data_IF_966517436387
#
_entry.id   IF_966517436387
#
_cell.length_a   1.000
_cell.length_b   1.000
_cell.length_c   1.000
_cell.angle_alpha   90.00
_cell.angle_beta   90.00
_cell.angle_gamma   90.00
#
_symmetry.space_group_name_H-M   'P 1'
#
loop_
_entity.id
_entity.type
_entity.pdbx_description
1 polymer ?
#
# COMPACT_ATOMS: atom_id res chain seq x y z
N UNK A 1 3.44 5.27 9.48
CA UNK A 1 2.42 3.50 9.17
C UNK A 1 1.08 4.23 9.17
N UNK A 2 0.22 3.68 8.04
CA UNK A 2 -0.86 3.79 7.88
C UNK A 2 -2.35 3.67 8.60
N UNK A 3 -2.91 4.17 9.24
CA UNK A 3 -3.92 3.79 10.14
C UNK A 3 -5.12 3.53 9.15
N UNK A 4 -6.56 2.43 9.62
CA UNK A 4 -7.73 2.01 9.35
C UNK A 4 -8.37 3.51 9.44
N UNK A 5 -8.36 4.43 10.02
CA UNK A 5 -9.38 5.88 10.06
C UNK A 5 -8.53 6.92 8.89
N UNK A 6 -7.38 6.52 8.62
CA UNK A 6 -6.44 7.26 7.35
C UNK A 6 -7.17 6.95 6.13
N UNK A 7 -7.25 5.69 5.95
CA UNK A 7 -7.19 4.41 4.76
C UNK A 7 -9.06 4.99 4.52
N UNK A 8 -9.89 5.04 5.43
CA UNK A 8 -11.47 5.51 5.46
C UNK A 8 -11.92 6.48 5.14
N UNK A 9 -10.61 7.45 5.42
CA UNK A 9 -10.71 9.13 5.04
C UNK A 9 -10.36 9.24 3.93
N UNK A 10 -9.51 8.29 3.26
CA UNK A 10 -8.84 8.43 1.80
C UNK A 10 -9.80 7.73 0.63
N UNK A 11 -10.80 6.68 0.95
CA UNK A 11 -11.97 5.89 0.72
C UNK A 11 -13.38 6.90 0.45
N UNK A 12 -13.12 7.96 1.71
CA UNK A 12 -14.23 7.87 1.75
C UNK A 12 -15.52 7.20 2.21
N UNK A 13 -15.01 6.50 3.25
CA UNK A 13 -15.78 5.22 3.50
C UNK A 13 -16.41 5.69 5.04
N UNK A 14 -17.89 5.76 5.43
CA UNK A 14 -18.06 6.26 6.53
C UNK A 14 -18.77 5.66 7.79
N UNK A 15 -18.86 4.34 6.88
CA UNK A 15 -19.17 3.02 8.11
C UNK A 15 -18.22 2.35 8.53
N UNK A 16 -18.53 1.34 9.07
CA UNK A 16 -17.53 0.26 9.78
C UNK A 16 -17.46 -1.38 9.20
N UNK A 17 -18.86 -1.25 8.29
CA UNK A 17 -19.08 -2.88 7.89
C UNK A 17 -17.67 -3.54 7.31
N UNK A 18 -17.09 -2.30 6.72
CA UNK A 18 -15.82 -2.81 5.70
C UNK A 18 -14.54 -2.72 6.80
N UNK A 19 -14.76 -2.32 8.28
CA UNK A 19 -13.45 -2.50 8.78
C UNK A 19 -12.56 -3.41 8.75
N UNK A 20 -13.17 -4.82 8.87
CA UNK A 20 -12.09 -5.90 9.24
C UNK A 20 -11.64 -6.25 7.40
N UNK A 21 -12.05 -5.96 6.05
CA UNK A 21 -11.61 -6.24 5.31
C UNK A 21 -10.24 -4.80 5.43
N UNK A 22 -10.54 -3.73 5.31
CA UNK A 22 -9.77 -2.46 4.90
C UNK A 22 -8.23 -3.19 6.00
N UNK A 23 -8.45 -3.37 7.09
CA UNK A 23 -7.13 -4.21 7.93
C UNK A 23 -6.24 -4.85 7.66
N UNK A 24 -7.22 -5.75 6.62
CA UNK A 24 -6.92 -7.02 5.64
C UNK A 24 -6.04 -6.96 4.55
N UNK A 25 -6.77 -6.05 4.04
CA UNK A 25 -5.77 -4.87 2.76
C UNK A 25 -4.64 -3.78 3.30
N UNK A 26 -4.73 -2.89 4.46
CA UNK A 26 -3.71 -2.59 4.48
C UNK A 26 -2.50 -3.23 5.20
N UNK A 27 -2.68 -4.62 6.03
CA UNK A 27 -2.12 -5.60 5.66
C UNK A 27 -1.25 -6.54 4.46
N UNK A 28 -1.90 -6.16 3.59
CA UNK A 28 -2.03 -7.03 2.26
C UNK A 28 -0.68 -5.79 1.36
N UNK A 29 -1.67 -4.27 1.60
CA UNK A 29 -0.51 -3.60 1.26
C UNK A 29 0.75 -3.34 2.06
N UNK A 30 1.22 -3.11 3.11
CA UNK A 30 2.31 -3.57 3.67
C UNK A 30 3.20 -4.41 2.99
N UNK A 31 2.53 -5.43 2.84
CA UNK A 31 3.74 -6.68 2.14
C UNK A 31 4.12 -6.36 0.81
N UNK A 32 3.39 -5.86 0.08
CA UNK A 32 3.05 -5.40 -1.57
C UNK A 32 4.64 -4.42 -1.40
N UNK A 33 4.20 -3.59 -0.97
CA UNK A 33 5.00 -2.43 -0.57
C UNK A 33 6.43 -2.57 -0.52
N UNK A 34 6.94 -3.40 0.89
CA UNK A 34 7.80 -3.78 1.01
C UNK A 34 8.31 -4.64 -0.10
N UNK A 35 7.61 -5.37 -0.48
CA UNK A 35 8.04 -6.13 -1.40
C UNK A 35 8.65 -5.93 -2.55
N UNK A 36 8.19 -4.93 -3.36
CA UNK A 36 8.46 -4.14 -4.28
C UNK A 36 9.07 -2.92 -4.24
N UNK A 37 9.19 -2.52 -3.33
CA UNK A 37 10.15 -1.17 -2.63
C UNK A 37 11.84 -2.25 -2.29
N UNK A 38 11.46 -3.45 -1.79
CA UNK A 38 12.79 -4.13 -1.14
C UNK A 38 13.46 -3.54 -0.15
N UNK A 39 12.47 -3.38 0.90
CA UNK A 39 12.68 -2.59 2.03
C UNK A 39 12.27 -3.99 3.17
N UNK A 40 13.24 -3.67 4.35
CA UNK A 40 12.92 -4.33 5.45
C UNK A 40 11.74 -3.68 6.50
N UNK A 41 11.43 -3.48 8.01
CA UNK A 41 10.59 -3.14 8.70
C UNK A 41 11.40 -1.53 8.63
N UNK A 42 12.45 -1.83 8.74
CA UNK A 42 13.46 -0.28 9.42
C UNK A 42 13.37 0.51 8.05
N UNK A 43 13.54 0.25 6.86
CA UNK A 43 13.69 1.42 6.22
C UNK A 43 12.33 1.64 5.42
N UNK A 44 11.18 0.54 5.91
CA UNK A 44 9.64 0.89 5.45
C UNK A 44 9.13 2.30 6.43
N UNK A 45 10.14 2.16 7.73
CA UNK A 45 9.46 2.76 8.63
C UNK A 45 10.32 4.50 8.58
N UNK A 46 11.55 4.24 7.91
CA UNK A 46 12.40 5.65 7.52
C UNK A 46 11.66 6.26 6.55
N UNK A 47 11.34 5.98 5.36
CA UNK A 47 10.72 6.62 4.32
C UNK A 47 9.26 6.80 4.20
N UNK A 48 8.72 7.29 5.47
CA UNK A 48 7.43 7.30 5.79
C UNK A 48 6.57 8.23 4.62
N UNK A 49 6.68 9.02 4.08
CA UNK A 49 6.13 9.55 3.11
C UNK A 49 5.90 9.39 1.86
N UNK A 50 6.54 8.63 1.30
CA UNK A 50 6.57 7.91 0.24
C UNK A 50 6.00 6.20 0.12
N UNK A 51 6.22 5.73 1.23
CA UNK A 51 5.84 4.88 1.89
C UNK A 51 3.88 5.02 2.00
N UNK A 52 3.84 5.64 3.09
CA UNK A 52 2.41 5.93 3.09
C UNK A 52 1.22 6.39 1.63
N UNK A 53 2.23 7.34 0.85
CA UNK A 53 1.36 7.24 -0.33
C UNK A 53 0.92 6.07 -1.46
N UNK A 54 2.72 5.12 -1.08
CA UNK A 54 2.39 3.91 -1.74
C UNK A 54 1.69 2.90 -1.00
N UNK A 55 1.11 2.42 0.07
CA UNK A 55 0.40 2.60 0.83
C UNK A 55 -0.98 2.20 0.92
N UNK A 56 -1.81 3.92 0.88
CA UNK A 56 -2.56 4.25 0.34
C UNK A 56 -3.08 3.59 -1.23
N UNK A 57 -2.37 4.18 -1.74
CA UNK A 57 -2.74 3.71 -3.38
C UNK A 57 -2.91 2.35 -3.41
N UNK A 58 -2.29 1.48 -2.81
CA UNK A 58 -2.24 0.19 -2.73
C UNK A 58 -3.69 -0.39 -2.40
N UNK A 59 -3.84 0.17 -0.96
CA UNK A 59 -5.51 0.02 -0.56
C UNK A 59 -6.43 -0.04 -1.24
N UNK A 60 -6.25 1.29 -1.69
CA UNK A 60 -7.47 2.06 -2.64
C UNK A 60 -7.50 1.18 -4.06
N UNK A 61 -6.21 0.60 -4.50
CA UNK A 61 -6.63 0.05 -5.34
C UNK A 61 -7.34 -1.31 -5.10
N UNK A 62 -6.51 -1.89 -4.31
CA UNK A 62 -7.39 -3.42 -3.70
C UNK A 62 -8.72 -3.96 -3.70
N UNK A 63 -9.21 -2.54 -3.50
CA UNK A 63 -10.63 -2.38 -2.67
C UNK A 63 -11.57 -2.08 -3.47
N UNK A 64 -11.02 -1.33 -4.50
CA UNK A 64 -11.61 -0.90 -6.14
C UNK A 64 -11.97 -1.92 -7.14
N UNK A 65 -10.91 -2.25 -7.14
CA UNK A 65 -10.64 -3.54 -7.81
C UNK A 65 -11.04 -5.26 -7.39
N UNK A 66 -11.54 -4.97 -6.38
CA UNK A 66 -11.81 -6.75 -5.63
C UNK A 66 -11.86 -8.33 -6.32
N UNK A 67 -12.79 -7.74 -7.44
CA UNK A 67 -13.05 -8.98 -8.37
C UNK A 67 -11.86 -8.80 -9.86
N UNK A 68 -11.50 -8.04 -10.13
CA UNK A 68 -10.72 -8.19 -11.17
C UNK A 68 -9.82 -7.27 -11.28
N UNK A 69 -8.90 -7.56 -10.17
CA UNK A 69 -7.09 -6.73 -9.70
C UNK A 69 -6.49 -7.22 -10.80
N UNK A 70 -5.62 -6.68 -11.46
CA UNK A 70 -4.63 -6.51 -12.45
C UNK A 70 -3.29 -6.03 -11.54
N UNK A 71 -2.72 -7.50 -10.86
CA UNK A 71 -1.89 -7.08 -9.89
C UNK A 71 -0.07 -6.88 -10.65
N UNK A 72 -0.48 -6.67 -12.37
CA UNK A 72 0.80 -6.92 -12.81
C UNK A 72 0.84 -4.71 -13.05
N UNK A 73 -0.26 -4.30 -13.19
CA UNK A 73 -0.25 -2.73 -13.20
C UNK A 73 -0.29 -2.45 -12.25
N UNK A 74 -0.37 -2.78 -10.74
CA UNK A 74 -0.27 -2.56 -9.49
C UNK A 74 1.37 -2.07 -9.43
N UNK A 75 2.06 -3.62 -9.42
CA UNK A 75 3.40 -3.88 -9.38
C UNK A 75 3.87 -2.84 -10.14
N UNK A 76 3.61 -2.33 -11.44
CA UNK A 76 4.33 -1.46 -12.49
C UNK A 76 4.23 -0.21 -11.83
N UNK A 77 2.76 0.56 -11.30
CA UNK A 77 3.03 0.99 -10.82
C UNK A 77 3.53 1.75 -9.16
N UNK A 78 3.30 0.57 -8.06
CA UNK A 78 4.82 0.75 -6.94
C UNK A 78 5.93 0.64 -7.06
N UNK A 79 6.56 -0.08 -8.66
CA UNK A 79 8.17 0.06 -8.87
C UNK A 79 8.60 1.23 -9.30
N UNK A 80 7.56 2.30 -9.95
CA UNK A 80 7.89 4.42 -9.98
C UNK A 80 7.52 4.68 -9.11
N UNK A 81 6.58 4.52 -7.69
CA UNK A 81 6.55 5.15 -6.77
C UNK A 81 7.65 5.02 -5.73
N UNK A 82 8.19 3.67 -5.98
CA UNK A 82 9.15 3.38 -4.47
C UNK A 82 10.55 3.43 -5.41
N UNK A 83 10.95 3.81 -6.66
CA UNK A 83 11.78 3.78 -7.25
C UNK A 83 13.50 4.06 -6.68
N UNK A 84 12.87 5.00 -5.55
CA UNK A 84 14.32 5.65 -5.19
C UNK A 84 14.35 4.79 -4.22
N UNK A 85 13.91 4.06 -3.18
CA UNK A 85 13.82 3.28 -2.18
C UNK A 85 14.35 1.65 -2.69
N UNK A 86 14.38 1.15 -4.18
CA UNK A 86 14.65 0.06 -4.49
C UNK A 86 16.09 -0.29 -4.10
N UNK A 87 16.60 -0.65 -3.36
CA UNK A 87 18.12 -1.11 -2.98
C UNK A 87 18.43 -1.64 -4.62
N UNK A 88 19.68 -0.91 -5.24
CA UNK A 88 20.36 -1.25 -6.37
C UNK A 88 21.34 -2.44 -5.88
N UNK A 89 21.37 -3.62 -6.55
CA UNK A 89 22.09 -4.82 -6.06
C UNK A 89 23.05 -4.15 -7.09
N UNK A 90 24.29 -3.19 -6.32
CA UNK A 90 25.52 -3.38 -6.75
C UNK A 90 26.49 -4.94 -6.76
#
# INVERSE_FOLDING_TARGET
>A
MVTLQEVKQYLRIDFEDDDTLLLSLISTAKQLVMDVGRMDEERFSENEDVVRTAMLYTVSYLYENRNTADFSKLTLTLRAMLFAQREDVI
#
